data_IF_823721691003
#
_entry.id   IF_823721691003
#
_cell.length_a   1.000
_cell.length_b   1.000
_cell.length_c   1.000
_cell.angle_alpha   90.00
_cell.angle_beta   90.00
_cell.angle_gamma   90.00
#
_symmetry.space_group_name_H-M   'P 1'
#
loop_
_entity.id
_entity.type
_entity.pdbx_description
1 polymer ?
#
# COMPACT_ATOMS: atom_id res chain seq x y z
N UNK A 1 -4.76 -11.09 -1.31
CA UNK A 1 -5.40 -10.28 -2.38
C UNK A 1 -6.76 -10.75 -1.47
N UNK A 2 -7.49 -9.77 -1.26
CA UNK A 2 -9.16 -10.20 -0.39
C UNK A 2 -10.00 -10.08 -1.11
N UNK A 3 -10.54 -11.33 -1.70
CA UNK A 3 -11.90 -11.32 -2.86
C UNK A 3 -13.00 -9.96 -2.20
N UNK A 4 -13.48 -9.75 -1.17
CA UNK A 4 -14.22 -8.71 -0.23
C UNK A 4 -13.70 -7.41 -0.92
N UNK A 5 -12.31 -7.11 -0.88
CA UNK A 5 -11.70 -5.57 -1.60
C UNK A 5 -12.20 -5.62 -3.25
N UNK A 6 -11.82 -6.74 -3.69
CA UNK A 6 -12.07 -6.66 -5.37
C UNK A 6 -13.55 -6.65 -5.31
N UNK A 7 -14.36 -7.77 -5.05
CA UNK A 7 -16.07 -7.53 -5.15
C UNK A 7 -16.36 -5.57 -4.58
N UNK A 8 -15.91 -5.48 -3.33
CA UNK A 8 -16.16 -3.70 -3.38
C UNK A 8 -15.83 -2.42 -4.00
N UNK A 9 -14.92 -3.12 -4.93
CA UNK A 9 -14.52 -2.27 -6.27
C UNK A 9 -15.21 -2.24 -7.44
N UNK A 10 -16.05 -3.74 -7.35
CA UNK A 10 -16.33 -4.06 -8.72
C UNK A 10 -17.50 -3.02 -8.32
N UNK A 11 -18.47 -3.68 -7.31
CA UNK A 11 -20.12 -3.23 -6.67
C UNK A 11 -19.88 -1.84 -7.01
N UNK A 12 -19.43 -1.00 -6.23
CA UNK A 12 -19.08 0.47 -6.27
C UNK A 12 -18.95 1.39 -7.91
N UNK A 13 -18.02 0.24 -8.63
CA UNK A 13 -18.18 0.74 -10.19
C UNK A 13 -16.83 1.68 -9.93
N UNK A 14 -15.79 1.40 -8.76
CA UNK A 14 -14.39 1.91 -8.76
C UNK A 14 -13.49 1.68 -9.26
N UNK A 15 -13.50 0.44 -9.88
CA UNK A 15 -12.76 -0.21 -10.94
C UNK A 15 -13.37 -1.69 -11.57
N UNK A 16 -13.01 -1.83 -13.05
CA UNK A 16 -13.06 -2.31 -13.45
C UNK A 16 -11.91 -4.21 -13.96
N UNK A 17 -12.31 -5.23 -13.23
CA UNK A 17 -11.04 -5.74 -12.25
C UNK A 17 -11.70 -7.42 -13.57
N UNK A 18 -10.16 -7.80 -14.05
CA UNK A 18 -9.99 -8.72 -14.55
C UNK A 18 -9.21 -9.86 -13.68
N UNK A 19 -10.15 -10.79 -13.37
CA UNK A 19 -9.62 -12.03 -12.69
C UNK A 19 -8.95 -12.99 -13.63
N UNK A 20 -8.10 -13.45 -13.71
CA UNK A 20 -7.54 -14.63 -13.89
C UNK A 20 -7.18 -15.73 -13.00
N UNK A 21 -7.99 -16.93 -13.18
CA UNK A 21 -7.67 -18.05 -12.22
C UNK A 21 -7.15 -19.33 -12.99
N UNK A 22 -6.34 -19.81 -12.22
CA UNK A 22 -5.43 -20.76 -12.76
C UNK A 22 -6.07 -22.46 -11.44
N UNK A 23 -6.09 -23.86 -12.31
CA UNK A 23 -7.00 -24.69 -11.43
C UNK A 23 -6.01 -25.71 -12.22
N UNK A 24 -5.79 -26.45 -10.53
CA UNK A 24 -5.28 -27.95 -11.31
C UNK A 24 -5.80 -28.65 -11.81
N UNK A 25 -5.40 -29.60 -13.13
CA UNK A 25 -5.59 -30.18 -13.58
C UNK A 25 -5.90 -31.28 -13.45
N UNK A 26 -7.03 -32.40 -13.26
CA UNK A 26 -7.09 -33.74 -13.00
C UNK A 26 -7.37 -33.83 -11.50
N UNK A 27 -7.52 -32.49 -10.59
CA UNK A 27 -7.93 -32.94 -9.20
C UNK A 27 -9.32 -32.64 -9.03
N UNK A 28 -9.88 -33.58 -8.14
CA UNK A 28 -11.48 -33.38 -8.04
C UNK A 28 -11.72 -33.73 -6.48
N UNK A 29 -12.52 -32.53 -6.01
CA UNK A 29 -12.58 -31.58 -6.87
C UNK A 29 -11.51 -30.74 -7.04
N UNK A 30 -11.71 -29.98 -8.01
CA UNK A 30 -10.91 -28.58 -8.96
C UNK A 30 -10.34 -28.37 -7.64
N UNK A 31 -8.88 -27.86 -7.36
CA UNK A 31 -8.41 -26.79 -6.47
C UNK A 31 -7.45 -26.10 -7.51
N UNK A 32 -8.34 -24.68 -6.40
CA UNK A 32 -7.66 -23.10 -7.11
C UNK A 32 -6.05 -22.95 -6.56
N UNK A 33 -5.13 -23.00 -7.88
CA UNK A 33 -3.85 -22.84 -7.24
C UNK A 33 -3.29 -21.44 -7.68
N UNK A 34 -4.33 -21.11 -8.12
CA UNK A 34 -3.64 -18.88 -8.60
C UNK A 34 -4.77 -18.11 -9.15
N UNK A 35 -4.26 -16.85 -8.53
CA UNK A 35 -5.44 -15.90 -9.12
C UNK A 35 -4.53 -14.80 -8.70
N UNK A 36 -4.88 -13.78 -10.35
CA UNK A 36 -4.44 -12.79 -10.72
C UNK A 36 -4.97 -11.89 -10.78
N UNK A 37 -5.67 -10.54 -10.09
CA UNK A 37 -6.45 -9.36 -10.60
C UNK A 37 -5.80 -8.63 -10.97
N UNK A 38 -6.01 -8.18 -12.38
CA UNK A 38 -5.70 -7.30 -12.90
C UNK A 38 -6.48 -5.99 -13.64
N UNK A 39 -6.60 -5.04 -14.30
CA UNK A 39 -6.85 -3.79 -14.63
C UNK A 39 -6.82 -3.45 -16.00
N UNK A 40 -7.51 -3.50 -16.66
CA UNK A 40 -7.39 -2.97 -18.41
C UNK A 40 -7.27 -1.27 -18.32
N UNK A 41 -5.88 -0.74 -18.49
CA UNK A 41 -5.88 0.82 -18.17
C UNK A 41 -5.53 1.41 -19.50
N UNK A 42 -6.43 2.49 -20.02
CA UNK A 42 -5.70 3.85 -21.02
C UNK A 42 -5.05 5.05 -20.51
N UNK A 43 -3.89 5.14 -20.92
CA UNK A 43 -3.65 6.51 -20.37
C UNK A 43 -4.43 7.92 -20.85
N UNK A 44 -4.72 7.30 -22.31
CA UNK A 44 -5.06 8.38 -22.94
C UNK A 44 -6.03 7.56 -23.87
N UNK A 45 -7.05 8.36 -24.38
CA UNK A 45 -8.12 8.01 -25.36
C UNK A 45 -7.24 7.15 -26.95
N UNK A 46 -6.31 7.53 -26.83
CA UNK A 46 -5.52 7.15 -28.12
C UNK A 46 -4.44 6.39 -27.74
N UNK A 47 -4.00 6.87 -26.55
CA UNK A 47 -2.86 5.43 -26.53
C UNK A 47 -3.00 4.03 -25.90
N UNK A 48 -2.36 2.88 -26.64
CA UNK A 48 -2.54 1.75 -26.44
C UNK A 48 -3.10 1.35 -24.75
N UNK A 49 -3.71 0.48 -24.73
CA UNK A 49 -4.53 -0.32 -23.47
C UNK A 49 -2.64 -1.15 -22.54
N UNK A 50 -2.84 -1.08 -20.97
CA UNK A 50 -2.23 -1.89 -20.51
C UNK A 50 -2.98 -2.62 -19.83
N UNK A 51 -2.41 -3.87 -19.21
CA UNK A 51 -2.46 -4.63 -18.09
C UNK A 51 -1.46 -4.09 -16.89
N UNK A 52 -2.49 -3.65 -16.04
CA UNK A 52 -1.94 -2.94 -14.57
C UNK A 52 -2.41 -4.34 -13.54
N UNK A 53 -1.32 -4.51 -12.99
CA UNK A 53 -1.24 -5.61 -12.07
C UNK A 53 -1.84 -5.22 -10.80
N UNK A 54 -1.67 -3.52 -10.53
CA UNK A 54 -2.79 -2.98 -8.99
C UNK A 54 -4.06 -3.20 -10.08
N UNK A 55 -4.98 -3.88 -9.34
CA UNK A 55 -6.83 -4.52 -9.72
C UNK A 55 -7.56 -2.97 -9.48
N UNK A 56 -6.99 -2.12 -8.74
CA UNK A 56 -7.80 -0.54 -7.83
C UNK A 56 -6.84 0.60 -7.41
N UNK A 57 -6.77 1.86 -7.61
CA UNK A 57 -5.54 2.60 -6.96
C UNK A 57 -5.07 2.36 -5.25
N UNK A 58 -5.94 1.89 -4.99
CA UNK A 58 -5.41 1.71 -3.11
C UNK A 58 -4.97 0.14 -2.71
N UNK A 59 -4.69 -0.49 -4.15
CA UNK A 59 -4.28 -1.92 -3.91
C UNK A 59 -2.65 -1.56 -3.42
N UNK A 60 -2.05 -2.61 -2.60
CA UNK A 60 -0.38 -2.37 -1.98
C UNK A 60 0.39 -3.21 -3.04
N UNK A 61 0.01 -4.06 -3.50
CA UNK A 61 0.81 -5.37 -3.81
C UNK A 61 0.14 -5.43 -5.36
N UNK A 62 0.88 -5.93 -6.30
CA UNK A 62 0.97 -6.27 -7.88
C UNK A 62 0.83 -7.90 -7.86
N UNK A 63 1.46 -8.52 -6.88
CA UNK A 63 1.78 -9.94 -7.22
C UNK A 63 0.84 -10.87 -7.37
N UNK A 64 0.78 -11.72 -7.85
CA UNK A 64 -0.35 -12.68 -8.17
C UNK A 64 -0.15 -13.57 -7.17
N UNK A 65 -1.70 -13.95 -5.89
CA UNK A 65 -1.66 -14.91 -5.21
C UNK A 65 -1.40 -16.52 -6.08
N UNK A 66 -0.34 -16.99 -5.87
CA UNK A 66 -0.32 -18.63 -6.16
C UNK A 66 0.31 -19.80 -5.51
N UNK A 67 -0.41 -20.68 -5.17
CA UNK A 67 0.27 -21.69 -4.17
C UNK A 67 1.80 -22.11 -4.78
N UNK A 68 2.62 -21.82 -3.64
CA UNK A 68 4.06 -22.01 -3.97
C UNK A 68 4.43 -23.30 -4.33
N UNK A 69 3.81 -24.94 -4.21
CA UNK A 69 3.97 -25.91 -5.11
C UNK A 69 3.58 -25.48 -6.69
N UNK A 70 2.89 -24.78 -7.04
CA UNK A 70 2.43 -24.64 -8.20
C UNK A 70 2.97 -23.25 -8.95
N UNK A 71 3.73 -22.33 -8.41
CA UNK A 71 4.32 -21.22 -8.91
C UNK A 71 4.90 -20.78 -10.18
N UNK A 72 6.03 -22.26 -10.71
CA UNK A 72 6.69 -22.17 -11.27
C UNK A 72 6.09 -22.89 -12.98
N UNK A 73 4.28 -23.36 -12.76
CA UNK A 73 3.59 -23.52 -13.83
C UNK A 73 2.21 -22.44 -13.86
N UNK A 74 2.13 -22.05 -12.97
CA UNK A 74 0.76 -21.01 -13.05
C UNK A 74 1.30 -19.63 -13.53
N UNK A 75 2.25 -18.74 -13.23
CA UNK A 75 2.86 -17.88 -13.63
C UNK A 75 3.04 -17.59 -15.19
N UNK A 76 3.79 -19.24 -15.83
CA UNK A 76 3.93 -19.38 -17.18
C UNK A 76 2.47 -19.22 -17.74
N UNK A 77 1.25 -20.04 -16.86
CA UNK A 77 0.36 -20.24 -17.93
C UNK A 77 -0.89 -18.98 -17.91
N UNK A 78 -0.90 -18.13 -16.96
CA UNK A 78 -1.40 -16.77 -17.05
C UNK A 78 -0.56 -15.53 -18.05
N UNK A 79 0.98 -15.79 -18.39
CA UNK A 79 1.54 -15.09 -19.48
C UNK A 79 0.91 -15.36 -20.74
N UNK A 80 0.61 -16.99 -20.47
CA UNK A 80 0.03 -17.68 -22.34
C UNK A 80 -1.36 -17.52 -22.29
N UNK A 81 -2.33 -17.25 -21.65
CA UNK A 81 -3.16 -17.01 -21.36
C UNK A 81 -3.80 -15.72 -21.96
N UNK A 82 -2.61 -14.73 -21.22
CA UNK A 82 -2.73 -13.50 -22.26
C UNK A 82 -2.63 -12.63 -23.04
N UNK A 83 -0.93 -14.09 -23.69
CA UNK A 83 -1.05 -13.80 -25.27
C UNK A 83 -1.98 -14.40 -25.99
N UNK A 84 -2.66 -15.16 -25.35
CA UNK A 84 -3.52 -16.55 -26.39
C UNK A 84 -5.14 -15.62 -26.44
N UNK A 85 -4.83 -14.11 -25.70
CA UNK A 85 -6.07 -13.65 -26.05
C UNK A 85 -6.05 -12.24 -26.99
N UNK A 86 -6.68 -12.52 -27.82
CA UNK A 86 -7.24 -11.34 -28.83
C UNK A 86 -7.42 -10.25 -28.55
N UNK A 87 -8.13 -10.33 -26.61
CA UNK A 87 -8.69 -9.21 -26.22
C UNK A 87 -7.78 -8.46 -25.09
N UNK A 88 -6.62 -8.87 -24.97
CA UNK A 88 -5.67 -8.59 -23.68
C UNK A 88 -4.46 -7.79 -24.74
N UNK A 89 -3.84 -7.00 -24.01
CA UNK A 89 -2.71 -6.16 -24.87
C UNK A 89 -2.05 -6.99 -24.07
N UNK A 90 -0.74 -7.28 -24.32
CA UNK A 90 0.27 -8.05 -23.85
C UNK A 90 1.42 -7.13 -23.22
N UNK A 91 1.01 -6.24 -23.19
CA UNK A 91 1.84 -5.42 -22.34
C UNK A 91 1.37 -5.18 -20.40
N UNK A 92 2.26 -5.83 -19.50
CA UNK A 92 1.58 -5.72 -18.39
C UNK A 92 2.54 -5.01 -17.38
N UNK A 93 1.54 -3.73 -16.73
CA UNK A 93 2.60 -2.98 -15.42
C UNK A 93 2.03 -3.63 -13.96
N UNK A 94 3.57 -3.83 -13.68
CA UNK A 94 3.73 -4.28 -12.52
C UNK A 94 4.07 -3.56 -11.15
N UNK A 95 3.84 -2.96 -10.43
CA UNK A 95 4.03 -1.77 -10.08
C UNK A 95 3.53 -2.35 -8.26
N UNK A 96 4.24 -1.72 -7.19
CA UNK A 96 4.78 -2.51 -6.10
C UNK A 96 4.55 -4.05 -6.15
N UNK A 97 5.38 -4.77 -6.47
CA UNK A 97 5.90 -5.95 -6.95
C UNK A 97 6.34 -6.26 -5.47
N UNK A 98 6.41 -7.64 -4.45
CA UNK A 98 7.17 -7.83 -3.78
C UNK A 98 8.23 -8.80 -4.00
N UNK A 99 9.33 -7.99 -4.23
CA UNK A 99 10.73 -8.95 -4.59
C UNK A 99 11.14 -10.22 -3.68
N UNK A 100 11.15 -9.87 -2.55
CA UNK A 100 11.21 -10.94 -1.73
C UNK A 100 9.75 -12.06 -1.75
N UNK A 101 8.80 -11.91 -2.61
CA UNK A 101 7.61 -13.08 -2.38
C UNK A 101 8.15 -14.23 -3.04
N UNK A 102 7.40 -15.69 -2.90
CA UNK A 102 7.82 -16.80 -4.18
C UNK A 102 7.03 -16.47 -5.50
N UNK A 103 6.82 -15.56 -5.48
CA UNK A 103 5.85 -15.20 -6.96
C UNK A 103 7.01 -14.94 -7.75
N UNK A 104 7.95 -13.77 -6.93
CA UNK A 104 9.07 -13.20 -7.65
C UNK A 104 9.99 -14.19 -8.24
N UNK A 105 10.60 -15.21 -7.77
CA UNK A 105 11.45 -16.08 -8.16
C UNK A 105 11.06 -16.62 -9.51
N UNK A 106 9.53 -17.29 -9.28
CA UNK A 106 8.83 -17.70 -10.00
C UNK A 106 8.80 -16.78 -11.58
N UNK A 107 8.55 -15.66 -10.98
CA UNK A 107 8.14 -14.65 -12.17
C UNK A 107 9.36 -14.52 -13.09
N UNK A 108 10.56 -14.21 -12.31
CA UNK A 108 12.17 -14.05 -12.87
C UNK A 108 12.50 -15.00 -13.89
N UNK A 109 12.52 -16.27 -13.52
CA UNK A 109 12.45 -17.95 -14.29
C UNK A 109 11.61 -17.73 -15.52
N UNK A 110 9.99 -17.76 -15.14
CA UNK A 110 9.42 -17.19 -16.46
C UNK A 110 9.22 -16.15 -17.47
N UNK A 111 10.46 -15.12 -17.18
CA UNK A 111 10.69 -14.27 -17.96
C UNK A 111 12.31 -15.03 -18.83
N UNK A 112 12.91 -15.29 -17.77
CA UNK A 112 14.33 -15.93 -18.68
C UNK A 112 14.11 -16.92 -19.79
N UNK A 113 12.83 -17.91 -19.16
CA UNK A 113 12.34 -19.60 -20.44
C UNK A 113 11.57 -18.56 -21.75
N UNK A 114 11.08 -17.16 -21.30
CA UNK A 114 10.54 -16.73 -22.41
C UNK A 114 11.27 -15.43 -23.20
N UNK A 115 12.34 -15.33 -22.69
CA UNK A 115 13.00 -14.74 -23.17
C UNK A 115 12.44 -12.82 -22.94
N UNK A 116 11.95 -12.90 -21.75
CA UNK A 116 10.91 -11.27 -21.67
C UNK A 116 12.24 -10.08 -20.72
N UNK A 117 12.93 -9.33 -21.49
CA UNK A 117 13.17 -8.39 -20.69
C UNK A 117 12.45 -7.30 -20.18
N UNK A 118 12.72 -7.41 -18.47
CA UNK A 118 11.25 -6.05 -17.45
C UNK A 118 12.18 -4.69 -18.02
N UNK A 119 11.30 -3.91 -18.10
CA UNK A 119 12.15 -2.71 -18.36
C UNK A 119 11.73 -1.90 -16.43
N UNK A 120 12.65 -2.24 -15.96
CA UNK A 120 12.76 -1.76 -14.24
C UNK A 120 12.47 -0.17 -14.04
N UNK A 121 11.20 0.22 -13.60
CA UNK A 121 11.05 1.29 -13.23
C UNK A 121 11.22 2.17 -11.65
N UNK A 122 11.38 1.68 -11.33
CA UNK A 122 11.67 1.82 -9.72
C UNK A 122 12.14 1.16 -8.84
N UNK A 123 12.93 0.84 -7.91
CA UNK A 123 12.78 -0.34 -6.70
C UNK A 123 12.98 0.93 -5.46
N UNK A 124 12.42 0.58 -3.81
CA UNK A 124 12.21 0.76 -3.37
C UNK A 124 11.85 -0.18 -2.36
N UNK A 125 12.46 0.58 -0.93
CA UNK A 125 12.60 0.13 0.33
C UNK A 125 11.51 0.28 1.20
N UNK A 126 10.23 -0.25 1.01
CA UNK A 126 9.21 0.18 1.98
C UNK A 126 9.68 -0.49 3.42
N UNK A 127 9.14 0.39 4.44
CA UNK A 127 9.28 0.10 5.62
C UNK A 127 7.90 -1.23 6.17
N UNK A 128 8.94 -2.23 6.28
CA UNK A 128 8.32 -3.83 7.35
C UNK A 128 8.90 -3.94 8.60
N UNK A 129 8.19 -4.64 9.71
CA UNK A 129 8.38 -5.03 10.47
C UNK A 129 8.12 -6.42 10.66
N UNK A 130 8.73 -7.46 11.10
CA UNK A 130 8.34 -8.66 12.29
C UNK A 130 8.35 -8.84 13.00
N UNK A 131 7.72 -9.83 14.31
CA UNK A 131 7.69 -9.64 15.77
C UNK A 131 9.16 -10.21 16.13
N UNK A 132 9.93 -10.80 15.27
CA UNK A 132 11.52 -10.98 15.87
C UNK A 132 12.61 -9.78 15.49
N UNK A 133 12.26 -8.97 14.03
CA UNK A 133 13.11 -7.97 13.69
C UNK A 133 12.79 -6.61 12.98
N UNK A 134 12.99 -5.80 13.02
CA UNK A 134 12.56 -4.43 12.53
C UNK A 134 12.70 -3.35 13.26
N UNK A 135 11.84 -3.33 14.51
CA UNK A 135 11.65 -2.59 15.75
C UNK A 135 12.44 -2.07 16.25
N UNK A 136 13.21 -0.58 15.91
CA UNK A 136 13.69 0.47 16.29
C UNK A 136 13.83 0.62 18.05
N UNK A 137 14.27 -0.22 18.74
CA UNK A 137 14.07 0.07 20.24
C UNK A 137 15.09 1.28 21.09
N UNK A 138 15.84 1.47 20.35
CA UNK A 138 16.50 2.90 20.77
C UNK A 138 16.61 3.76 20.03
N UNK A 139 17.70 5.12 20.67
CA UNK A 139 17.71 6.12 19.41
C UNK A 139 16.57 7.31 20.22
N UNK A 140 17.14 8.69 19.07
CA UNK A 140 16.40 9.42 18.94
C UNK A 140 15.17 9.43 19.04
N UNK A 141 15.11 9.01 18.00
CA UNK A 141 13.18 9.00 17.35
C UNK A 141 12.71 8.20 18.98
N UNK A 142 13.22 6.66 19.46
CA UNK A 142 12.44 6.54 20.70
C UNK A 142 12.55 7.49 21.99
N UNK A 143 13.82 8.28 22.15
CA UNK A 143 13.20 9.43 23.13
C UNK A 143 12.73 10.25 22.95
N UNK A 144 12.21 10.74 21.46
CA UNK A 144 11.51 11.99 21.41
C UNK A 144 10.10 11.09 21.52
N UNK A 145 9.30 9.83 20.79
CA UNK A 145 8.39 9.23 21.30
C UNK A 145 7.82 9.36 22.43
N UNK A 146 8.73 9.11 23.70
CA UNK A 146 8.35 8.90 25.22
C UNK A 146 8.53 10.28 25.38
N UNK A 147 9.55 11.17 25.10
CA UNK A 147 8.62 12.86 25.42
C UNK A 147 7.56 13.39 24.73
N UNK A 148 7.08 12.84 23.71
CA UNK A 148 6.01 13.43 23.31
C UNK A 148 4.50 12.70 23.80
N UNK A 149 4.88 11.19 24.22
CA UNK A 149 3.47 10.65 24.80
C UNK A 149 3.54 11.52 26.38
N UNK A 150 4.69 11.64 27.73
CA UNK A 150 4.22 12.06 28.29
C UNK A 150 4.01 13.81 28.61
N UNK A 151 4.29 14.39 27.57
CA UNK A 151 3.64 15.88 27.64
C UNK A 151 2.27 15.85 26.71
N UNK A 152 1.65 14.81 25.82
CA UNK A 152 0.69 14.39 25.65
C UNK A 152 -0.36 14.26 26.67
N UNK A 153 0.06 12.86 27.24
CA UNK A 153 -0.44 12.66 29.00
C UNK A 153 -0.36 13.46 30.05
N UNK A 154 0.16 14.63 29.99
CA UNK A 154 0.05 16.35 31.22
C UNK A 154 -0.97 16.22 30.54
N UNK A 155 -1.82 16.40 29.28
CA UNK A 155 -2.89 17.65 28.77
C UNK A 155 -4.74 16.40 28.95
N UNK A 156 -4.23 15.19 29.51
CA UNK A 156 -5.51 14.58 30.21
C UNK A 156 -5.26 12.90 29.56
N UNK A 157 -5.82 12.21 29.96
CA UNK A 157 -5.91 10.50 29.71
C UNK A 157 -5.71 10.03 28.54
N UNK A 158 -4.70 9.80 28.03
CA UNK A 158 -4.57 8.94 26.98
C UNK A 158 -4.53 7.69 26.90
N UNK A 159 -5.48 7.51 25.87
CA UNK A 159 -5.72 6.01 25.57
C UNK A 159 -5.86 5.69 23.73
N UNK A 160 -5.27 4.61 23.57
CA UNK A 160 -5.21 3.63 22.26
C UNK A 160 -6.33 2.88 22.22
N UNK A 161 -7.59 3.06 21.03
CA UNK A 161 -8.40 1.76 21.03
C UNK A 161 -7.95 1.20 19.52
N UNK A 162 -8.53 0.05 19.78
CA UNK A 162 -8.08 -0.79 18.78
C UNK A 162 -9.18 -1.68 18.33
N UNK A 163 -10.19 -1.69 17.79
CA UNK A 163 -11.40 -2.93 18.06
C UNK A 163 -11.59 -3.72 16.79
N UNK A 164 -11.64 -4.70 16.35
CA UNK A 164 -12.19 -5.29 14.71
C UNK A 164 -13.44 -5.63 14.67
N UNK A 165 -14.40 -5.46 16.09
CA UNK A 165 -16.16 -5.37 16.05
C UNK A 165 -16.17 -4.37 14.66
N UNK A 166 -17.37 -5.25 13.90
CA UNK A 166 -18.03 -4.30 13.24
C UNK A 166 -18.22 -3.05 12.86
N UNK A 167 -19.59 -2.87 13.89
CA UNK A 167 -19.80 -1.17 14.64
C UNK A 167 -18.78 -0.54 14.68
N UNK A 168 -18.17 -0.63 15.98
CA UNK A 168 -16.98 0.09 15.75
C UNK A 168 -15.60 0.65 14.78
N UNK A 169 -15.55 -0.64 13.97
CA UNK A 169 -14.57 -0.12 12.81
C UNK A 169 -15.25 0.94 12.16
N UNK A 170 -16.98 0.94 11.79
CA UNK A 170 -17.73 2.04 11.27
C UNK A 170 -17.41 3.38 11.73
N UNK A 171 -17.48 2.93 13.00
CA UNK A 171 -17.89 4.73 13.87
C UNK A 171 -16.36 5.14 13.81
N UNK A 172 -15.08 4.56 13.87
CA UNK A 172 -14.11 4.99 13.72
C UNK A 172 -13.51 5.06 12.12
N UNK A 173 -13.82 4.31 11.40
CA UNK A 173 -13.57 4.68 9.96
C UNK A 173 -14.07 6.48 10.01
N UNK A 174 -15.57 6.99 9.85
CA UNK A 174 -16.32 7.88 9.55
C UNK A 174 -15.40 9.04 10.65
N UNK A 175 -14.70 8.73 11.78
CA UNK A 175 -14.05 9.44 12.27
C UNK A 175 -12.52 9.85 11.65
N UNK A 176 -12.09 8.84 10.96
CA UNK A 176 -10.71 8.65 10.51
C UNK A 176 -11.10 9.69 9.25
N UNK A 177 -12.18 9.60 8.42
CA UNK A 177 -12.24 9.78 7.24
C UNK A 177 -12.88 11.67 7.47
N UNK A 178 -13.29 12.25 8.46
CA UNK A 178 -13.51 13.72 8.76
C UNK A 178 -12.37 14.22 9.46
N UNK A 179 -11.38 13.87 10.23
CA UNK A 179 -9.87 13.96 10.19
C UNK A 179 -8.95 14.52 9.03
N UNK A 180 -9.47 13.17 8.55
CA UNK A 180 -8.73 13.12 7.04
C UNK A 180 -9.61 14.50 5.80
N UNK A 181 -10.01 14.91 6.27
CA UNK A 181 -10.97 15.83 5.46
C UNK A 181 -10.50 17.14 6.01
N UNK A 182 -10.45 17.21 6.87
CA UNK A 182 -10.12 18.61 7.74
C UNK A 182 -8.36 18.72 8.04
N UNK A 183 -7.53 17.80 7.55
CA UNK A 183 -5.73 18.09 7.64
C UNK A 183 -5.69 18.52 5.94
N UNK A 184 -4.34 19.00 5.98
CA UNK A 184 -4.20 19.18 4.29
C UNK A 184 -4.25 18.75 3.08
N UNK A 185 -4.47 17.38 3.23
CA UNK A 185 -5.16 16.20 2.41
C UNK A 185 -6.53 16.68 1.55
N UNK A 186 -7.11 17.23 2.97
CA UNK A 186 -8.75 17.82 2.10
C UNK A 186 -8.43 19.25 1.24
N UNK A 187 -7.30 19.54 2.19
CA UNK A 187 -7.60 21.14 1.40
C UNK A 187 -6.59 21.17 -0.08
N UNK A 188 -6.32 20.10 -0.36
CA UNK A 188 -5.85 19.45 -1.68
C UNK A 188 -6.04 19.25 -2.41
N UNK A 189 -7.30 18.51 -1.83
CA UNK A 189 -8.50 17.82 -2.87
C UNK A 189 -7.60 15.85 -2.54
N UNK A 190 -7.31 15.54 -1.70
CA UNK A 190 -6.79 14.42 -1.75
C UNK A 190 -7.11 13.54 -0.77
N UNK A 191 -8.06 14.20 -0.02
CA UNK A 191 -8.60 13.31 1.38
C UNK A 191 -9.76 12.04 0.53
N UNK A 192 -9.94 11.11 0.61
CA UNK A 192 -11.07 10.18 0.63
C UNK A 192 -12.50 10.64 0.30
N UNK A 193 -12.71 11.82 1.24
CA UNK A 193 -14.24 12.45 0.66
C UNK A 193 -14.36 13.31 0.49
N UNK A 194 -12.64 13.65 -0.63
CA UNK A 194 -12.78 15.10 -1.74
C UNK A 194 -13.41 14.31 -3.09
N UNK A 195 -13.78 13.10 -3.33
CA UNK A 195 -13.85 11.95 -4.78
C UNK A 195 -15.66 10.98 -4.06
N UNK A 196 -16.62 11.37 -4.86
CA UNK A 196 -17.56 10.36 -4.37
C UNK A 196 -17.15 9.27 -4.39
N UNK A 197 -17.08 8.52 -5.69
CA UNK A 197 -16.49 7.33 -6.07
C UNK A 197 -15.49 6.48 -4.87
N UNK A 198 -14.42 7.56 -4.33
CA UNK A 198 -13.37 7.03 -3.47
C UNK A 198 -14.27 6.45 -2.59
N UNK A 199 -14.74 7.82 -1.57
CA UNK A 199 -16.06 7.70 -0.76
C UNK A 199 -16.80 6.26 -0.89
N UNK A 200 -17.27 6.21 -1.91
CA UNK A 200 -18.33 5.07 -1.42
C UNK A 200 -17.79 3.73 -1.54
N UNK A 201 -16.59 3.71 -2.54
CA UNK A 201 -15.33 2.07 -2.68
C UNK A 201 -15.04 1.80 -1.08
N UNK A 202 -14.17 3.16 -0.29
CA UNK A 202 -13.63 2.80 0.48
C UNK A 202 -14.90 2.85 2.03
N UNK A 203 -16.05 3.22 1.84
CA UNK A 203 -16.77 2.41 3.08
C UNK A 203 -17.11 1.46 3.15
N UNK A 204 -17.44 0.55 1.49
CA UNK A 204 -17.90 -0.29 0.87
C UNK A 204 -16.80 -1.76 1.60
N UNK A 205 -15.34 -0.93 1.18
CA UNK A 205 -14.49 -2.36 1.57
C UNK A 205 -14.09 -2.46 2.93
N UNK A 206 -14.03 -1.09 3.89
CA UNK A 206 -14.27 -1.57 5.15
C UNK A 206 -15.21 -1.82 5.74
N UNK A 207 -16.16 -1.60 5.46
CA UNK A 207 -17.71 -2.55 5.57
C UNK A 207 -17.50 -3.86 5.41
N UNK A 208 -17.06 -4.13 4.04
CA UNK A 208 -16.96 -5.84 4.13
C UNK A 208 -16.04 -6.59 4.92
N UNK A 209 -14.82 -5.86 4.76
CA UNK A 209 -13.62 -6.27 5.57
C UNK A 209 -13.81 -6.53 7.25
N UNK A 210 -14.29 -5.14 7.60
CA UNK A 210 -14.45 -5.46 9.13
C UNK A 210 -15.64 -6.64 9.28
N UNK A 211 -16.82 -6.98 8.64
CA UNK A 211 -17.73 -7.88 9.00
C UNK A 211 -17.11 -9.28 8.68
N UNK A 212 -15.96 -9.43 8.16
CA UNK A 212 -14.19 -10.78 8.28
C UNK A 212 -13.67 -10.71 9.53
N UNK A 213 -13.69 -9.48 9.80
CA UNK A 213 -12.40 -9.52 11.31
C UNK A 213 -10.95 -8.66 10.45
N UNK A 214 -10.96 -8.35 9.41
CA UNK A 214 -9.87 -8.47 8.62
C UNK A 214 -9.69 -6.83 8.21
N UNK A 215 -10.19 -5.81 8.96
CA UNK A 215 -10.05 -4.60 9.31
C UNK A 215 -10.19 -4.17 10.32
N UNK A 216 -9.29 -2.81 10.98
CA UNK A 216 -9.71 -2.21 12.48
C UNK A 216 -9.25 -0.86 11.95
N UNK A 217 -9.89 0.45 12.59
CA UNK A 217 -9.41 2.08 13.05
C UNK A 217 -8.57 2.52 14.36
N UNK A 218 -7.49 2.19 14.59
CA UNK A 218 -7.05 2.24 15.77
C UNK A 218 -7.20 4.02 16.07
N UNK A 219 -7.36 4.69 17.48
CA UNK A 219 -8.04 5.29 17.54
C UNK A 219 -6.68 6.12 18.70
N UNK A 220 -5.98 7.45 18.54
CA UNK A 220 -5.75 7.68 19.56
C UNK A 220 -6.70 9.03 20.33
N UNK A 221 -6.63 8.60 21.53
CA UNK A 221 -7.17 9.32 22.06
C UNK A 221 -6.90 10.21 23.31
N UNK A 222 -7.43 11.54 23.80
CA UNK A 222 -6.95 12.79 24.76
C UNK A 222 -8.45 12.94 25.58
N UNK A 223 -8.80 12.41 26.46
CA UNK A 223 -9.68 12.65 27.39
C UNK A 223 -11.20 11.99 26.33
N UNK A 224 -11.06 10.94 25.92
CA UNK A 224 -11.96 10.51 25.12
C UNK A 224 -11.83 11.21 23.60
N UNK A 225 -11.55 12.77 23.39
CA UNK A 225 -11.51 12.86 21.73
C UNK A 225 -10.31 12.38 20.97
N UNK A 226 -10.64 11.75 20.00
CA UNK A 226 -9.78 11.52 18.63
C UNK A 226 -8.90 12.49 18.20
N UNK A 227 -7.93 12.05 18.51
CA UNK A 227 -6.80 13.15 18.21
C UNK A 227 -5.56 12.51 16.97
N UNK A 228 -5.33 11.31 16.85
CA UNK A 228 -4.95 10.36 15.67
C UNK A 228 -5.73 8.96 15.05
N UNK A 229 -5.96 8.71 14.07
CA UNK A 229 -6.37 7.68 13.39
C UNK A 229 -5.68 6.87 12.43
N UNK A 230 -5.42 5.75 12.21
CA UNK A 230 -4.88 4.41 12.19
C UNK A 230 -5.69 3.33 11.17
N UNK A 231 -6.00 3.48 9.85
CA UNK A 231 -6.61 2.13 9.02
C UNK A 231 -5.53 1.17 8.68
N UNK A 232 -6.00 0.12 9.52
CA UNK A 232 -5.53 -1.14 9.22
C UNK A 232 -6.21 -2.04 8.39
N UNK A 233 -5.73 -2.83 7.70
CA UNK A 233 -6.40 -4.07 7.35
C UNK A 233 -5.09 -5.48 7.54
N UNK A 234 -5.65 -6.64 7.44
CA UNK A 234 -4.97 -7.77 7.71
C UNK A 234 -5.32 -8.58 6.65
N UNK A 235 -4.50 -9.66 6.69
CA UNK A 235 -4.10 -10.32 5.39
C UNK A 235 -3.46 -11.83 5.83
N UNK A 236 -3.56 -12.57 6.11
CA UNK A 236 -3.25 -14.04 7.05
C UNK A 236 -2.65 -13.54 8.25
N UNK A 237 -1.45 -13.99 8.86
CA UNK A 237 -0.82 -13.19 9.67
C UNK A 237 -0.18 -11.74 9.39
N UNK A 238 -0.43 -11.02 8.53
CA UNK A 238 0.45 -9.79 8.42
C UNK A 238 -0.56 -8.39 8.41
N UNK A 239 -0.75 -7.57 8.96
CA UNK A 239 -1.27 -6.30 8.85
C UNK A 239 -0.39 -5.42 7.93
N UNK A 240 -1.72 -4.50 7.66
CA UNK A 240 -1.30 -3.53 6.57
C UNK A 240 -1.50 -1.93 7.06
N UNK A 241 -0.62 -1.10 7.55
CA UNK A 241 -1.12 0.31 7.78
C UNK A 241 -1.53 1.22 6.71
N UNK A 242 -2.40 1.22 6.54
CA UNK A 242 -2.94 1.75 5.19
C UNK A 242 -2.93 3.44 5.00
N UNK A 243 -3.65 3.99 5.88
CA UNK A 243 -3.68 5.37 5.65
C UNK A 243 -3.64 6.18 7.01
N UNK A 244 -3.17 6.93 7.88
CA UNK A 244 -3.05 7.76 8.80
C UNK A 244 -3.38 9.03 8.96
N UNK A 245 -4.44 9.71 9.49
CA UNK A 245 -4.83 11.29 9.71
C UNK A 245 -4.48 11.55 11.69
N UNK A 246 -4.49 12.69 11.85
CA UNK A 246 -4.20 13.20 12.75
C UNK A 246 -4.90 14.79 13.47
N UNK A 247 -5.24 15.12 13.56
CA UNK A 247 -5.47 16.32 14.47
C UNK A 247 -4.14 17.36 13.88
N UNK A 248 -4.14 18.27 13.00
CA UNK A 248 -3.28 19.28 13.21
C UNK A 248 -3.06 20.17 14.61
N UNK A 249 -3.95 20.19 15.41
CA UNK A 249 -4.03 21.02 17.04
C UNK A 249 -2.63 20.49 17.61
N UNK A 250 -2.97 19.29 17.37
CA UNK A 250 -1.79 17.78 18.16
C UNK A 250 -0.28 17.89 17.17
N UNK A 251 -0.80 18.87 16.34
CA UNK A 251 0.83 18.43 15.97
C UNK A 251 2.43 18.03 16.14
N UNK A 252 2.98 18.95 17.18
CA UNK A 252 3.53 19.11 18.11
C UNK A 252 3.86 18.09 19.21
N UNK A 253 2.99 17.03 19.02
CA UNK A 253 3.39 15.80 19.64
C UNK A 253 3.07 14.69 18.79
N UNK A 254 3.19 14.57 17.66
CA UNK A 254 3.63 13.42 16.71
C UNK A 254 2.08 12.45 16.85
N UNK A 255 1.18 13.11 17.09
CA UNK A 255 0.10 12.22 16.75
C UNK A 255 -0.12 10.46 16.52
N UNK A 256 0.12 10.57 14.62
CA UNK A 256 0.32 9.56 13.97
C UNK A 256 1.48 8.56 14.38
N UNK A 257 2.79 8.82 14.51
CA UNK A 257 4.01 8.32 14.75
C UNK A 257 3.68 7.80 16.34
N UNK A 258 3.23 8.36 17.46
CA UNK A 258 2.95 7.86 19.06
C UNK A 258 1.56 6.51 18.58
N UNK A 259 0.58 6.92 17.77
CA UNK A 259 -0.69 5.57 17.23
C UNK A 259 0.06 4.39 16.86
N UNK A 260 1.04 4.65 15.64
CA UNK A 260 1.32 3.81 15.30
C UNK A 260 2.54 2.96 15.38
N UNK A 261 3.16 3.36 16.53
CA UNK A 261 4.60 2.97 17.72
C UNK A 261 3.33 2.13 18.70
N UNK A 262 2.66 2.68 19.34
CA UNK A 262 1.57 2.17 20.01
C UNK A 262 0.99 0.76 19.49
N UNK A 263 0.45 1.19 18.65
CA UNK A 263 -0.06 -0.31 17.32
C UNK A 263 0.62 -1.30 17.24
N UNK A 264 1.92 -1.02 16.54
CA UNK A 264 3.19 -1.72 16.46
C UNK A 264 3.23 -2.88 17.80
N UNK A 265 3.33 -2.01 18.83
CA UNK A 265 3.40 -3.13 20.03
C UNK A 265 2.24 -3.86 20.64
N UNK A 266 1.18 -3.06 20.29
CA UNK A 266 -0.09 -4.34 20.45
C UNK A 266 -0.40 -5.38 19.44
N UNK A 267 0.06 -5.25 18.20
CA UNK A 267 -0.42 -6.37 17.35
C UNK A 267 0.76 -7.17 17.20
N UNK A 268 1.96 -6.77 17.88
CA UNK A 268 2.75 -8.06 18.07
C UNK A 268 2.59 -8.28 19.36
N UNK A 269 2.04 -8.16 20.85
CA UNK A 269 1.78 -8.66 21.84
C UNK A 269 0.58 -10.54 21.62
N UNK A 270 -0.09 -10.28 20.53
CA UNK A 270 -0.96 -10.98 20.26
C UNK A 270 -0.22 -12.12 19.12
N UNK A 271 -0.60 -13.10 19.18
CA UNK A 271 -0.27 -14.16 18.52
C UNK A 271 -0.86 -14.47 17.15
N UNK A 272 -1.30 -13.70 16.60
CA UNK A 272 -1.79 -13.76 15.17
C UNK A 272 -1.19 -12.74 14.29
N UNK A 273 -0.86 -11.97 14.63
CA UNK A 273 -0.02 -11.18 13.89
C UNK A 273 1.60 -11.12 13.97
N UNK A 274 2.18 -11.70 12.58
CA UNK A 274 3.70 -12.03 12.56
C UNK A 274 4.10 -10.86 11.57
N UNK A 275 3.79 -9.75 11.20
CA UNK A 275 4.79 -9.23 10.24
C UNK A 275 3.63 -7.48 9.91
N UNK A 276 4.07 -6.47 9.58
CA UNK A 276 3.49 -5.31 9.69
C UNK A 276 4.09 -4.57 8.20
N UNK A 277 3.28 -4.24 6.82
CA UNK A 277 3.53 -3.52 6.12
C UNK A 277 3.16 -2.38 6.30
N UNK A 278 3.91 -1.27 6.04
CA UNK A 278 3.34 0.34 6.08
C UNK A 278 2.54 0.45 5.37
N UNK A 279 2.64 -0.19 4.07
CA UNK A 279 2.12 0.47 2.80
C UNK A 279 2.51 1.89 2.32
N UNK A 280 3.68 1.94 2.97
CA UNK A 280 4.25 3.74 2.41
C UNK A 280 5.63 3.96 1.84
N UNK A 281 5.97 5.09 1.34
CA UNK A 281 7.26 5.05 0.71
C UNK A 281 8.04 4.99 1.83
N UNK A 282 9.83 4.90 1.48
CA UNK A 282 10.57 4.38 2.26
C UNK A 282 10.93 5.60 3.15
N UNK A 283 10.36 6.77 2.76
CA UNK A 283 10.96 8.27 3.42
C UNK A 283 10.02 8.39 4.44
N UNK A 284 8.89 7.68 4.56
CA UNK A 284 7.82 7.89 5.39
C UNK A 284 8.52 7.62 6.97
N UNK A 285 7.08 8.73 7.93
CA UNK A 285 7.83 8.96 9.39
C UNK A 285 8.15 7.33 9.68
N UNK A 286 7.10 6.20 8.97
CA UNK A 286 7.12 4.97 9.90
C UNK A 286 8.95 3.86 9.66
N UNK A 287 9.95 4.86 8.24
CA UNK A 287 10.79 4.56 8.12
C UNK A 287 12.02 5.15 9.38
N UNK A 288 11.40 5.82 10.23
CA UNK A 288 12.20 6.33 10.86
C UNK A 288 12.10 5.27 12.30
N UNK A 289 10.86 5.23 13.01
CA UNK A 289 10.39 3.60 13.69
C UNK A 289 10.79 2.55 13.60
N UNK A 290 10.72 2.29 12.18
CA UNK A 290 11.23 0.69 11.63
C UNK A 290 12.91 0.64 10.98
N UNK A 291 13.54 -0.23 11.49
CA UNK A 291 14.78 -0.59 10.56
C UNK A 291 13.93 -1.56 9.18
N UNK A 292 13.38 -2.69 9.61
CA UNK A 292 13.41 -3.46 8.82
C UNK A 292 12.64 -3.04 7.56
N UNK A 293 12.88 -3.72 6.27
CA UNK A 293 12.24 -3.33 4.90
C UNK A 293 12.51 -4.62 4.08
N UNK A 294 11.04 -3.86 3.02
CA UNK A 294 11.00 -5.16 2.13
C UNK A 294 10.98 -4.67 0.53
N UNK A 295 11.61 -4.79 -0.11
CA UNK A 295 11.81 -4.81 -1.60
C UNK A 295 10.61 -4.83 -2.52
N UNK A 296 10.35 -3.43 -3.14
CA UNK A 296 9.75 -3.56 -3.92
C UNK A 296 9.67 -3.15 -5.45
N UNK A 297 9.42 -3.70 -6.30
CA UNK A 297 9.87 -3.30 -7.62
C UNK A 297 8.76 -2.46 -8.52
N UNK A 298 9.00 -1.92 -9.24
CA UNK A 298 8.08 -1.49 -10.50
C UNK A 298 8.43 -1.77 -11.65
N UNK A 299 7.87 -2.62 -12.74
CA UNK A 299 8.22 -2.84 -13.76
C UNK A 299 7.30 -2.77 -15.15
N UNK A 300 7.56 -2.63 -16.24
CA UNK A 300 6.87 -2.77 -17.53
C UNK A 300 7.29 -4.11 -18.32
N UNK A 301 6.07 -5.39 -18.48
CA UNK A 301 6.64 -6.12 -19.50
C UNK A 301 6.18 -6.32 -20.58
N UNK A 302 6.58 -6.81 -21.74
CA UNK A 302 5.96 -7.27 -22.91
C UNK A 302 5.67 -8.87 -23.20
N UNK A 303 5.00 -9.61 -23.05
CA UNK A 303 4.49 -10.65 -22.66
C UNK A 303 4.50 -11.87 -24.29
N UNK A 304 4.51 -10.62 -24.63
CA UNK A 304 4.10 -11.18 -26.39
C UNK A 304 5.51 -11.35 -27.52
N UNK A 305 6.32 -11.96 -28.10
CA UNK A 305 7.52 -11.99 -29.17
C UNK A 305 7.66 -10.75 -29.21
N UNK A 306 8.96 -10.25 -29.00
CA UNK A 306 9.45 -8.62 -29.24
C UNK A 306 9.15 -7.92 -28.27
N UNK A 307 9.03 -6.16 -28.43
CA UNK A 307 8.76 -5.25 -27.89
C UNK A 307 7.68 -5.04 -28.71
N UNK A 308 6.65 -4.62 -28.87
CA UNK A 308 5.01 -4.25 -29.43
C UNK A 308 5.21 -2.41 -29.46
N UNK A 309 5.02 -2.34 -30.37
CA UNK A 309 4.44 -0.99 -30.82
C UNK A 309 4.04 -0.27 -28.87
N UNK A 310 2.93 -1.07 -28.71
CA UNK A 310 2.40 -0.35 -27.81
C UNK A 310 3.20 -0.30 -25.93
N UNK A 311 4.21 -1.30 -26.06
CA UNK A 311 5.11 -1.38 -24.95
C UNK A 311 6.08 -0.07 -25.16
N UNK A 312 6.48 0.36 -26.76
CA UNK A 312 7.54 1.43 -26.92
C UNK A 312 7.09 2.52 -26.30
N UNK A 313 5.39 2.57 -26.79
CA UNK A 313 4.73 3.96 -26.33
C UNK A 313 4.76 4.10 -25.08
N UNK A 314 4.39 3.07 -24.10
CA UNK A 314 4.30 3.36 -23.04
C UNK A 314 5.55 3.71 -22.06
N UNK A 315 6.58 2.27 -22.53
CA UNK A 315 7.92 2.51 -21.94
C UNK A 315 8.42 4.42 -22.22
N UNK A 316 8.14 4.62 -23.48
CA UNK A 316 8.15 6.29 -23.44
C UNK A 316 7.60 7.14 -22.65
N UNK A 317 6.27 6.86 -22.74
CA UNK A 317 5.59 7.33 -21.43
C UNK A 317 6.15 7.52 -19.93
N UNK A 318 6.57 6.37 -19.40
CA UNK A 318 6.66 5.97 -18.15
C UNK A 318 8.19 6.78 -17.78
N UNK A 319 8.83 6.75 -18.75
CA UNK A 319 10.69 7.14 -18.69
C UNK A 319 10.42 8.83 -18.80
N UNK A 320 9.65 8.84 -19.86
CA UNK A 320 9.23 10.74 -19.82
C UNK A 320 8.89 11.72 -18.70
N UNK A 321 7.64 10.68 -17.54
CA UNK A 321 7.53 11.12 -16.83
C UNK A 321 8.15 10.98 -15.85
N UNK A 322 9.29 10.14 -15.40
CA UNK A 322 9.91 10.02 -14.65
C UNK A 322 11.34 11.24 -14.73
N UNK A 323 11.76 11.54 -15.70
CA UNK A 323 12.36 12.47 -15.94
C UNK A 323 12.06 14.23 -15.71
N UNK A 324 10.70 13.89 -15.96
CA UNK A 324 10.08 15.39 -15.52
C UNK A 324 9.71 15.58 -14.06
N UNK A 325 9.49 14.47 -13.27
CA UNK A 325 9.39 14.49 -12.75
C UNK A 325 10.53 14.83 -11.45
N UNK A 326 11.76 13.90 -11.77
CA UNK A 326 13.31 14.54 -11.52
C UNK A 326 13.84 15.59 -11.78
N UNK A 327 13.56 16.28 -13.08
CA UNK A 327 13.71 17.82 -13.24
C UNK A 327 12.33 18.62 -11.95
N UNK A 328 11.35 18.42 -12.31
CA UNK A 328 10.64 19.29 -11.36
C UNK A 328 11.34 19.27 -9.58
N UNK A 329 11.62 17.99 -9.42
CA UNK A 329 12.48 17.79 -7.82
C UNK A 329 13.61 18.77 -7.63
N UNK A 330 14.31 18.37 -8.74
CA UNK A 330 15.71 19.44 -8.62
C UNK A 330 15.55 20.42 -9.03
N UNK A 331 14.29 21.44 -9.24
CA UNK A 331 13.94 22.85 -9.48
C UNK A 331 13.25 23.33 -7.88
N UNK A 332 12.51 22.53 -7.58
CA UNK A 332 11.91 22.73 -6.32
C UNK A 332 13.07 22.66 -5.00
N UNK A 333 14.00 21.93 -4.81
CA UNK A 333 15.20 21.90 -4.11
C UNK A 333 16.06 23.08 -4.54
N UNK A 334 16.18 23.65 -5.46
CA UNK A 334 16.60 24.61 -5.90
C UNK A 334 15.91 26.23 -5.54
N UNK A 335 15.06 26.65 -5.21
CA UNK A 335 13.82 27.38 -4.96
C UNK A 335 13.29 27.39 -3.26
N UNK A 336 13.27 26.15 -2.95
CA UNK A 336 13.39 26.22 -1.28
C UNK A 336 14.72 26.99 -0.83
N UNK A 337 14.23 28.15 -0.05
CA UNK A 337 15.35 28.42 0.50
C UNK A 337 16.19 27.47 1.92
N UNK A 338 17.61 27.29 1.76
CA UNK A 338 17.91 26.39 2.93
C UNK A 338 17.06 26.50 4.51
N UNK A 339 16.76 25.75 4.78
CA UNK A 339 16.29 25.11 6.31
C UNK A 339 17.34 26.24 7.10
N UNK A 340 17.15 27.08 7.82
CA UNK A 340 18.04 27.52 8.54
C UNK A 340 17.77 26.33 10.15
N UNK A 341 18.71 25.93 10.47
CA UNK A 341 19.10 25.45 11.58
C UNK A 341 18.71 26.66 12.55
N UNK A 342 17.23 26.38 13.26
CA UNK A 342 17.50 27.90 14.40
C UNK A 342 17.90 27.01 15.50
N UNK A 343 19.68 28.06 15.20
CA UNK A 343 20.90 28.52 16.52
C UNK A 343 19.87 28.18 17.66
N UNK A 344 19.99 27.66 18.61
CA UNK A 344 19.80 27.56 20.24
C UNK A 344 20.82 28.85 20.83
N UNK A 345 20.26 30.06 20.52
CA UNK A 345 21.17 31.40 21.30
C UNK A 345 20.71 31.10 22.87
N UNK A 346 21.42 30.22 23.65
CA UNK A 346 21.52 30.45 25.01
C UNK A 346 21.89 31.53 25.50
N UNK A 347 21.53 32.57 26.21
CA UNK A 347 22.03 33.84 26.62
C UNK A 347 21.31 33.98 28.00
N UNK A 348 21.85 35.23 28.64
CA UNK A 348 22.05 34.14 29.99
C UNK A 348 21.63 34.31 31.11
#
# INVERSE_FOLDING_TARGET
>A
MNPAALKAACDTGFAKILMMLAWEQGAEPRQLVGAWALQLRKAAPLLPAVLEALPYNYAFLSSPVVDPAFADEVIPAFFAAIENSAELPNVVSLKSFDAESPSHASMLKAFSLRGIEPLMLSETARPFVTREFGIKRSGSTRKKLRQDWNRLSSLGTVEVVNSRNPADVEQAFETFLAMEKASWKGEQGTALLSDSHDAAFVRRLLHDLAARGDASVALLRVDGEAIAAQVLMYCGSTAYTWKTAFDAKFSKYSPGALLVDRITEELFAGPDIQAINSCAAEDSFMGQLWAGRRDMVDMLIDIGPGKSLGYRIEAGRLLGYERLRKLRNRFRHRLSPPRTKSALTATP
#
